data_IF_074063369992
#
_entry.id   IF_074063369992
#
_cell.length_a   1.000
_cell.length_b   1.000
_cell.length_c   1.000
_cell.angle_alpha   90.00
_cell.angle_beta   90.00
_cell.angle_gamma   90.00
#
_symmetry.space_group_name_H-M   'P 1'
#
loop_
_entity.id
_entity.type
_entity.pdbx_description
1 polymer ?
#
# COMPACT_ATOMS: atom_id res chain seq x y z
N UNK A 1 13.71 13.38 -7.57
CA UNK A 1 12.41 13.79 -7.28
C UNK A 1 11.68 13.03 -6.73
N UNK A 2 11.14 13.17 -5.29
CA UNK A 2 10.85 12.49 -4.50
C UNK A 2 9.01 12.32 -5.06
N UNK A 3 8.38 11.49 -5.02
CA UNK A 3 7.10 11.06 -5.43
C UNK A 3 6.40 11.72 -4.69
N UNK A 4 5.84 12.64 -4.51
CA UNK A 4 4.80 13.29 -3.71
C UNK A 4 4.00 11.92 -3.05
N UNK A 5 3.51 11.12 -1.60
CA UNK A 5 2.94 9.86 -1.41
C UNK A 5 1.42 11.27 -1.21
N UNK A 6 -0.02 11.09 -1.75
CA UNK A 6 -1.08 11.23 -1.49
C UNK A 6 -0.86 11.30 0.33
N UNK A 7 -2.04 11.93 1.25
CA UNK A 7 -2.36 11.32 2.48
C UNK A 7 -2.91 10.35 2.52
N UNK A 8 -3.98 9.80 1.80
CA UNK A 8 -4.73 8.39 1.59
C UNK A 8 -3.39 7.43 1.64
N UNK A 9 -2.41 7.73 0.77
CA UNK A 9 -1.01 6.59 0.73
C UNK A 9 -0.48 6.38 1.99
N UNK A 10 0.04 7.67 2.44
CA UNK A 10 0.43 7.74 3.60
C UNK A 10 -0.49 6.81 5.00
N UNK A 11 -1.92 7.50 4.89
CA UNK A 11 -2.52 6.59 5.58
C UNK A 11 -3.12 4.99 5.90
N UNK A 12 -2.57 4.35 4.84
CA UNK A 12 -2.64 3.24 4.10
C UNK A 12 -1.65 2.57 4.60
N UNK A 13 -0.08 3.34 4.20
CA UNK A 13 1.26 2.72 4.64
C UNK A 13 1.44 2.42 6.39
N UNK A 14 0.55 3.85 7.20
CA UNK A 14 0.58 3.69 8.74
C UNK A 14 -0.23 2.49 9.39
N UNK A 15 -1.45 2.02 8.51
CA UNK A 15 -2.30 1.31 8.52
C UNK A 15 -1.42 -0.48 8.46
N UNK A 16 -0.91 -0.20 7.43
CA UNK A 16 -0.03 -1.72 6.81
C UNK A 16 1.25 -1.51 8.37
N UNK A 17 1.37 -0.39 8.38
CA UNK A 17 2.50 -0.52 10.06
C UNK A 17 2.32 -1.19 11.47
N UNK A 18 1.23 -0.69 11.37
CA UNK A 18 0.25 -1.22 12.68
C UNK A 18 -0.03 -3.06 12.52
N UNK A 19 -1.37 -2.75 11.19
CA UNK A 19 -1.35 -4.45 11.11
C UNK A 19 -0.67 -5.42 10.82
N UNK A 20 0.75 -5.35 10.33
CA UNK A 20 1.74 -6.03 9.57
C UNK A 20 1.42 -6.22 7.92
N UNK A 21 0.04 -6.50 7.76
CA UNK A 21 -0.27 -6.58 6.42
C UNK A 21 -2.10 -6.70 6.27
N UNK A 22 -2.95 -6.29 4.95
CA UNK A 22 -3.74 -5.94 4.44
C UNK A 22 -3.78 -6.91 3.99
N UNK A 23 -5.33 -7.52 3.42
CA UNK A 23 -6.11 -8.41 2.71
C UNK A 23 -6.58 -7.40 1.49
N UNK A 24 -5.67 -7.44 -0.02
CA UNK A 24 -6.44 -7.14 -0.82
C UNK A 24 -7.06 -7.62 -2.07
N UNK A 25 -8.10 -7.36 -2.66
CA UNK A 25 -9.12 -8.14 -3.88
C UNK A 25 -8.08 -8.04 -5.11
N UNK A 26 -8.15 -8.83 -5.74
CA UNK A 26 -7.17 -8.76 -6.80
C UNK A 26 -7.86 -7.75 -8.36
N UNK A 27 -9.11 -7.45 -7.79
CA UNK A 27 -9.98 -6.69 -9.03
C UNK A 27 -9.63 -5.23 -8.77
N UNK A 28 -9.15 -4.55 -7.54
CA UNK A 28 -8.60 -3.86 -7.52
C UNK A 28 -9.17 -2.36 -7.65
N UNK A 29 -10.78 -2.27 -8.11
CA UNK A 29 -11.61 -1.33 -8.94
C UNK A 29 -11.81 -0.45 -8.04
N UNK A 30 -12.15 -0.30 -6.87
CA UNK A 30 -11.52 0.30 -5.46
C UNK A 30 -11.49 -0.40 -4.42
N UNK A 31 -10.20 0.09 -3.61
CA UNK A 31 -10.25 -0.59 -1.74
C UNK A 31 -10.93 0.11 -0.95
N UNK A 32 -12.56 0.25 -1.48
CA UNK A 32 -13.30 1.25 -0.76
C UNK A 32 -13.28 1.12 0.67
N UNK A 33 -12.51 0.11 1.38
CA UNK A 33 -12.11 0.15 3.14
C UNK A 33 -11.19 1.15 3.27
N UNK A 34 -10.39 1.44 2.31
CA UNK A 34 -9.14 2.44 2.66
C UNK A 34 -8.62 3.81 1.64
N UNK A 35 -9.84 3.95 1.12
CA UNK A 35 -10.23 4.78 -0.12
C UNK A 35 -8.78 5.09 -1.12
N UNK A 36 -8.65 4.12 -1.23
CA UNK A 36 -7.54 3.85 -2.27
C UNK A 36 -7.96 3.33 -3.76
N UNK A 37 -8.08 3.78 -4.70
CA UNK A 37 -7.52 3.22 -6.25
C UNK A 37 -6.57 1.96 -6.92
N UNK A 38 -6.93 1.56 -7.70
CA UNK A 38 -5.64 0.41 -7.71
C UNK A 38 -4.42 1.20 -8.44
N UNK A 39 -4.78 2.47 -8.90
CA UNK A 39 -3.85 3.44 -9.14
C UNK A 39 -2.66 3.62 -8.44
N UNK A 40 -3.08 3.91 -6.95
CA UNK A 40 -2.78 4.10 -5.57
C UNK A 40 -1.30 2.99 -5.30
N UNK A 41 -2.34 1.84 -5.31
CA UNK A 41 -1.39 0.28 -5.30
C UNK A 41 -0.25 0.32 -6.18
N UNK A 42 -0.61 0.46 -7.19
CA UNK A 42 0.19 -0.16 -8.11
C UNK A 42 1.58 1.10 -8.28
N UNK A 43 1.30 2.67 -7.67
CA UNK A 43 2.20 3.49 -7.38
C UNK A 43 3.10 2.83 -6.23
N UNK A 44 2.28 2.72 -5.33
CA UNK A 44 2.90 2.22 -3.49
C UNK A 44 3.71 0.78 -4.06
N UNK A 45 3.53 0.14 -5.08
CA UNK A 45 4.27 -1.48 -5.71
C UNK A 45 5.51 -0.40 -6.04
N UNK A 46 5.00 -0.06 -7.37
CA UNK A 46 6.68 0.65 -8.11
C UNK A 46 7.53 1.37 -7.29
N UNK A 47 6.85 2.15 -5.98
CA UNK A 47 7.64 2.88 -5.62
C UNK A 47 8.49 1.85 -4.45
N UNK A 48 8.31 0.48 -4.55
CA UNK A 48 8.62 -0.28 -3.16
C UNK A 48 8.71 -0.07 -2.41
N UNK A 49 7.51 0.74 -1.75
CA UNK A 49 6.71 1.03 -0.27
C UNK A 49 6.07 -0.54 0.48
N UNK A 50 5.53 -1.13 -0.73
CA UNK A 50 4.52 -2.06 -0.41
C UNK A 50 5.07 -3.88 -1.27
N UNK A 51 4.33 -4.39 -0.69
CA UNK A 51 4.82 -5.76 -1.60
C UNK A 51 3.57 -6.16 -1.35
N UNK A 52 2.57 -7.08 -2.61
CA UNK A 52 1.35 -7.78 -3.09
C UNK A 52 1.80 -9.27 -3.37
N UNK A 53 1.36 -9.85 -2.56
CA UNK A 53 1.11 -11.05 -3.11
C UNK A 53 1.05 -11.30 -4.86
N UNK A 54 1.11 -11.95 -5.45
CA UNK A 54 0.89 -12.44 -6.72
C UNK A 54 -0.47 -12.69 -7.10
N UNK A 55 -1.34 -11.77 -7.47
CA UNK A 55 -2.43 -12.49 -8.09
C UNK A 55 -2.79 -13.71 -8.89
N UNK A 56 -3.25 -15.07 -8.50
CA UNK A 56 -3.47 -16.22 -9.10
C UNK A 56 -4.57 -15.88 -10.52
N UNK A 57 -4.45 -14.78 -11.02
CA UNK A 57 -4.57 -14.20 -12.50
C UNK A 57 -6.55 -14.50 -11.90
N UNK A 58 -7.22 -15.14 -11.10
CA UNK A 58 -8.49 -15.20 -11.34
C UNK A 58 -9.38 -13.88 -10.56
N UNK A 59 -10.11 -13.58 -11.00
CA UNK A 59 -10.95 -12.48 -10.53
C UNK A 59 -11.89 -12.78 -9.19
N UNK A 60 -11.36 -12.38 -8.32
CA UNK A 60 -11.97 -12.93 -6.63
C UNK A 60 -10.91 -13.24 -5.84
N UNK A 61 -9.79 -13.08 -6.57
CA UNK A 61 -8.17 -13.47 -5.67
C UNK A 61 -7.63 -12.32 -4.07
N UNK A 62 -7.95 -12.92 -3.45
CA UNK A 62 -7.60 -11.94 -2.44
C UNK A 62 -5.84 -12.31 -2.09
N UNK A 63 -4.97 -10.87 -2.27
CA UNK A 63 -4.05 -10.52 -2.42
C UNK A 63 -3.33 -10.12 -0.84
N UNK A 64 -2.19 -10.46 -0.43
CA UNK A 64 -1.65 -10.16 0.55
C UNK A 64 -1.24 -9.05 0.47
N UNK A 65 -0.63 -7.61 0.98
CA UNK A 65 -0.32 -6.38 1.20
C UNK A 65 0.49 -6.64 2.15
N UNK A 66 1.81 -6.14 2.10
CA UNK A 66 2.94 -5.88 3.06
C UNK A 66 3.82 -4.58 2.81
N UNK A 67 4.01 -4.12 4.45
CA UNK A 67 4.71 -2.95 4.23
C UNK A 67 6.38 -3.69 3.69
N UNK A 68 6.86 -2.73 3.11
CA UNK A 68 8.30 -3.18 2.98
C UNK A 68 9.26 -2.41 3.96
N UNK A 69 10.80 -2.74 3.73
CA UNK A 69 11.43 -1.89 4.90
C UNK A 69 11.74 -0.60 3.94
N UNK A 70 11.43 -0.30 2.96
CA UNK A 70 11.47 1.04 2.42
C UNK A 70 10.22 2.00 3.02
N UNK A 71 8.94 1.06 2.95
CA UNK A 71 7.74 1.54 3.07
C UNK A 71 7.91 2.09 4.40
N UNK A 72 8.68 1.25 4.88
CA UNK A 72 8.76 1.89 7.11
C UNK A 72 9.48 2.69 7.56
N UNK A 73 10.67 3.00 6.52
CA UNK A 73 11.82 3.74 6.69
C UNK A 73 10.83 5.12 5.75
N UNK A 74 10.28 4.98 5.19
CA UNK A 74 9.27 6.41 4.78
C UNK A 74 8.22 6.67 5.37
N UNK A 75 7.43 5.73 5.97
CA UNK A 75 6.61 5.97 6.90
C UNK A 75 7.40 7.09 8.72
N UNK A 76 8.95 5.96 8.70
CA UNK A 76 9.15 6.51 9.59
C UNK A 76 9.96 8.48 9.77
N UNK A 77 10.41 8.36 8.29
CA UNK A 77 10.74 10.07 8.06
C UNK A 77 9.69 11.14 8.40
N UNK A 78 8.42 10.59 8.01
CA UNK A 78 7.84 11.54 7.90
C UNK A 78 7.18 11.80 9.13
N UNK A 79 7.08 11.09 10.19
CA UNK A 79 5.76 10.76 11.45
C UNK A 79 7.48 11.44 11.95
N UNK A 80 8.74 11.68 12.03
CA UNK A 80 9.84 12.27 12.67
C UNK A 80 10.00 13.98 12.16
N UNK A 81 9.22 14.30 11.33
CA UNK A 81 8.67 15.30 10.52
C UNK A 81 7.72 16.23 10.98
N UNK A 82 7.29 15.66 12.12
CA UNK A 82 5.99 16.45 12.62
C UNK A 82 6.07 16.87 14.06
#
# INVERSE_FOLDING_TARGET
MTPRLTPRRLEFLGLLGEQGSVVLYASFEDIPEYGLAQADVDALVTLGLISVGEPSGHRGTACKAVLTDAGRAELERRGAAS
#
